data_IF_651394313080
#
_entry.id   IF_651394313080
#
_cell.length_a   1.000
_cell.length_b   1.000
_cell.length_c   1.000
_cell.angle_alpha   90.00
_cell.angle_beta   90.00
_cell.angle_gamma   90.00
#
_symmetry.space_group_name_H-M   'P 1'
#
loop_
_entity.id
_entity.type
_entity.pdbx_description
1 polymer ?
#
# COMPACT_ATOMS: atom_id res chain seq x y z
N UNK A 1 15.50 -12.77 39.44
CA UNK A 1 16.02 -12.67 38.07
C UNK A 1 16.72 -11.56 38.53
N UNK A 2 18.05 -11.88 38.12
CA UNK A 2 19.66 -10.86 38.25
C UNK A 2 19.53 -10.02 36.60
N UNK A 3 19.10 -8.60 37.53
CA UNK A 3 19.15 -7.55 36.04
C UNK A 3 20.74 -7.27 35.72
N UNK A 4 21.14 -7.44 34.62
CA UNK A 4 22.31 -7.72 33.68
C UNK A 4 22.66 -6.25 34.15
N UNK A 5 23.15 -5.65 34.68
CA UNK A 5 23.97 -3.95 34.98
C UNK A 5 24.61 -3.94 33.45
N UNK A 6 23.97 -3.22 32.32
CA UNK A 6 24.62 -2.80 30.95
C UNK A 6 24.94 -1.90 31.39
N UNK A 7 26.47 -1.91 30.84
CA UNK A 7 27.34 -0.82 30.88
C UNK A 7 26.63 0.37 29.79
N UNK A 8 26.43 1.97 30.03
CA UNK A 8 25.93 2.59 29.43
C UNK A 8 26.67 2.70 27.76
N UNK A 9 28.10 2.84 27.59
CA UNK A 9 28.37 2.22 25.78
C UNK A 9 28.24 1.10 25.43
N UNK A 10 27.15 0.03 26.26
CA UNK A 10 26.93 -1.31 25.53
C UNK A 10 25.67 -1.00 25.13
N UNK A 11 24.67 -0.02 25.98
CA UNK A 11 23.22 0.34 25.58
C UNK A 11 23.53 1.50 24.31
N UNK A 12 24.39 1.92 24.38
CA UNK A 12 24.33 3.32 23.38
C UNK A 12 24.90 2.70 21.66
N UNK A 13 25.91 1.20 21.85
CA UNK A 13 26.27 0.90 20.99
C UNK A 13 25.07 -0.48 20.13
N UNK A 14 23.88 -0.89 20.80
CA UNK A 14 22.91 -1.72 20.62
C UNK A 14 22.14 -0.41 20.10
N UNK A 15 21.69 0.74 20.70
CA UNK A 15 20.85 1.35 19.98
C UNK A 15 21.09 2.41 18.72
N UNK A 16 22.66 2.37 18.45
CA UNK A 16 22.63 3.20 17.43
C UNK A 16 22.92 2.22 16.20
N UNK A 17 23.42 0.95 16.67
CA UNK A 17 23.95 0.01 15.65
C UNK A 17 22.75 -1.58 15.52
N UNK A 18 21.90 -1.22 15.94
CA UNK A 18 21.14 -2.22 15.47
C UNK A 18 19.12 -2.11 15.80
N UNK A 19 19.07 -0.77 16.91
CA UNK A 19 17.49 -0.69 16.86
C UNK A 19 17.66 0.54 15.85
N UNK A 20 18.19 1.57 15.58
CA UNK A 20 17.96 2.93 14.94
C UNK A 20 18.48 2.66 13.39
N UNK A 21 18.73 1.61 13.01
CA UNK A 21 19.02 1.14 11.21
C UNK A 21 17.68 -0.30 10.87
N UNK A 22 17.04 -0.77 12.38
CA UNK A 22 15.87 -2.21 12.32
C UNK A 22 14.81 -1.02 11.82
N UNK A 23 14.53 -0.41 12.85
CA UNK A 23 12.85 0.98 12.83
C UNK A 23 13.32 1.95 11.61
N UNK A 24 14.33 2.32 10.77
CA UNK A 24 14.82 2.57 9.24
C UNK A 24 14.02 1.80 8.54
N UNK A 25 14.26 0.54 8.47
CA UNK A 25 14.21 -0.39 7.69
C UNK A 25 12.71 -0.59 7.62
N UNK A 26 12.26 -1.03 8.57
CA UNK A 26 10.82 -1.51 8.91
C UNK A 26 10.14 0.24 8.74
N UNK A 27 10.18 1.13 8.50
CA UNK A 27 9.37 2.38 7.87
C UNK A 27 9.12 2.07 6.61
N UNK A 28 10.72 1.80 6.13
CA UNK A 28 11.07 2.09 4.16
C UNK A 28 10.04 1.23 3.63
N UNK A 29 10.11 -0.81 4.55
CA UNK A 29 9.02 -1.59 4.37
C UNK A 29 7.72 -1.36 4.10
N UNK A 30 7.25 -0.78 5.26
CA UNK A 30 5.97 -0.19 5.25
C UNK A 30 5.43 0.74 4.20
N UNK A 31 6.19 1.48 3.80
CA UNK A 31 6.04 2.72 3.53
C UNK A 31 5.61 2.07 1.56
N UNK A 32 7.04 0.82 1.49
CA UNK A 32 6.78 0.47 0.32
C UNK A 32 5.53 -0.45 -0.03
N UNK A 33 4.85 -1.24 0.72
CA UNK A 33 3.69 -1.81 1.11
C UNK A 33 2.96 -1.08 0.89
N UNK A 34 2.52 -0.31 1.90
CA UNK A 34 1.05 0.73 1.70
C UNK A 34 1.32 1.57 0.23
N UNK A 35 2.42 1.37 -0.84
CA UNK A 35 2.32 2.00 -2.37
C UNK A 35 2.04 1.07 -3.01
N UNK A 36 2.52 -0.34 -2.53
CA UNK A 36 2.35 -1.51 -3.42
C UNK A 36 0.65 -2.38 -3.69
N UNK A 37 0.19 -1.86 -2.30
CA UNK A 37 -1.57 -2.01 -2.42
C UNK A 37 -2.05 -1.20 -2.90
N UNK A 38 -1.79 0.17 -2.55
CA UNK A 38 -2.47 1.54 -3.55
C UNK A 38 -2.48 0.96 -4.86
N UNK A 39 -1.56 0.88 -5.52
CA UNK A 39 -1.31 0.36 -7.09
C UNK A 39 -1.75 -0.43 -7.34
N UNK A 40 -1.77 -1.85 -6.73
CA UNK A 40 -2.40 -3.19 -6.75
C UNK A 40 -3.88 -2.57 -6.32
N UNK A 41 -4.85 -1.97 -5.63
CA UNK A 41 -6.03 -1.34 -5.91
C UNK A 41 -6.73 -1.21 -7.18
N UNK A 42 -5.80 -0.30 -7.39
CA UNK A 42 -6.58 0.77 -8.47
C UNK A 42 -6.11 -0.18 -10.10
N UNK A 43 -5.51 -0.96 -10.22
CA UNK A 43 -4.88 -1.89 -11.53
C UNK A 43 -6.21 -3.32 -11.47
N UNK A 44 -6.78 -3.37 -10.06
CA UNK A 44 -7.70 -4.44 -9.26
C UNK A 44 -8.84 -3.85 -10.27
N UNK A 45 -9.39 -2.75 -9.43
CA UNK A 45 -10.65 -1.99 -9.84
C UNK A 45 -10.70 -1.50 -11.13
N UNK A 46 -10.02 -0.85 -11.99
CA UNK A 46 -9.75 -0.84 -13.13
C UNK A 46 -10.01 -2.06 -13.95
N UNK A 47 -9.75 -3.42 -14.11
CA UNK A 47 -9.88 -4.50 -14.33
C UNK A 47 -11.32 -5.18 -14.28
N UNK A 48 -11.54 -4.61 -13.09
CA UNK A 48 -12.82 -5.23 -12.73
C UNK A 48 -13.83 -4.28 -13.44
N UNK A 49 -13.79 -3.08 -13.69
CA UNK A 49 -14.69 -2.17 -14.43
C UNK A 49 -15.09 -3.04 -16.06
N UNK A 50 -13.33 -3.27 -16.12
CA UNK A 50 -13.54 -3.61 -18.02
C UNK A 50 -14.50 -4.77 -18.06
N UNK A 51 -14.17 -5.86 -16.78
CA UNK A 51 -14.77 -6.63 -17.03
C UNK A 51 -15.99 -6.93 -16.79
N UNK A 52 -16.96 -6.26 -16.17
CA UNK A 52 -18.17 -5.73 -15.98
C UNK A 52 -18.69 -5.35 -17.58
N UNK A 53 -17.83 -4.43 -17.80
CA UNK A 53 -18.48 -3.64 -19.39
C UNK A 53 -18.45 -5.16 -20.57
N UNK A 54 -17.77 -5.75 -20.19
CA UNK A 54 -17.75 -7.03 -20.78
C UNK A 54 -18.36 -8.35 -20.51
N UNK A 55 -18.76 -8.10 -19.13
CA UNK A 55 -20.11 -9.64 -19.08
C UNK A 55 -21.48 -8.96 -19.52
N UNK A 56 -21.77 -7.30 -19.54
CA UNK A 56 -22.50 -6.55 -20.05
C UNK A 56 -22.98 -6.85 -21.70
N UNK A 57 -21.85 -6.56 -22.36
CA UNK A 57 -22.19 -6.90 -23.72
C UNK A 57 -22.22 -8.26 -23.99
N UNK A 58 -21.53 -9.26 -23.55
CA UNK A 58 -21.89 -11.08 -23.70
C UNK A 58 -23.71 -10.90 -23.26
N UNK A 59 -23.99 -10.81 -21.83
CA UNK A 59 -25.56 -10.73 -21.69
C UNK A 59 -26.23 -10.14 -22.50
N UNK A 60 -25.88 -8.80 -23.32
CA UNK A 60 -26.63 -8.08 -23.98
C UNK A 60 -27.09 -9.48 -25.67
N UNK A 61 -25.89 -10.00 -25.64
CA UNK A 61 -25.34 -10.49 -27.06
C UNK A 61 -26.23 -12.04 -26.79
N UNK A 62 -26.78 -12.56 -25.49
CA UNK A 62 -27.30 -13.51 -25.38
C UNK A 62 -28.98 -13.67 -25.62
N UNK A 63 -29.18 -12.31 -25.54
CA UNK A 63 -30.69 -12.06 -26.15
C UNK A 63 -30.84 -11.70 -27.48
N UNK A 64 -30.02 -11.33 -28.50
CA UNK A 64 -30.24 -11.48 -29.70
C UNK A 64 -30.01 -13.13 -30.40
N UNK A 65 -28.44 -13.78 -30.21
CA UNK A 65 -27.94 -15.52 -30.66
C UNK A 65 -29.14 -16.04 -29.99
N UNK A 66 -30.77 -16.65 -30.03
CA UNK A 66 -31.23 -17.78 -29.48
C UNK A 66 -30.56 -18.91 -29.50
N UNK A 67 -29.67 -19.51 -30.29
CA UNK A 67 -29.08 -20.69 -30.35
C UNK A 67 -27.89 -20.88 -29.12
N UNK A 68 -27.38 -19.97 -28.99
CA UNK A 68 -26.37 -19.94 -27.88
C UNK A 68 -26.26 -18.81 -26.44
N UNK A 69 -27.81 -19.05 -26.34
CA UNK A 69 -28.33 -18.10 -25.48
C UNK A 69 -28.00 -18.57 -23.75
N UNK A 70 -28.01 -19.99 -23.61
CA UNK A 70 -27.71 -20.59 -22.23
C UNK A 70 -26.36 -20.11 -21.74
N UNK A 71 -25.36 -20.45 -23.00
CA UNK A 71 -23.57 -20.55 -22.78
C UNK A 71 -23.46 -19.21 -22.48
N UNK A 72 -24.25 -18.14 -23.52
CA UNK A 72 -23.71 -16.60 -23.38
C UNK A 72 -24.14 -15.73 -21.88
N UNK A 73 -25.26 -16.70 -21.72
CA UNK A 73 -25.78 -15.96 -20.34
C UNK A 73 -24.98 -16.50 -19.29
N UNK A 74 -24.73 -17.49 -19.23
CA UNK A 74 -23.72 -18.41 -18.39
C UNK A 74 -22.31 -17.78 -17.70
N UNK A 75 -21.50 -17.88 -19.42
CA UNK A 75 -20.50 -16.80 -19.14
C UNK A 75 -20.19 -15.18 -19.27
N UNK A 76 -21.61 -14.53 -18.72
CA UNK A 76 -21.50 -13.70 -19.10
C UNK A 76 -21.80 -13.33 -17.51
N UNK A 77 -22.41 -14.16 -16.62
CA UNK A 77 -22.62 -14.57 -15.20
C UNK A 77 -21.67 -14.74 -14.66
N UNK A 78 -20.57 -15.66 -15.39
CA UNK A 78 -19.12 -15.72 -14.61
C UNK A 78 -17.86 -14.54 -14.78
N UNK A 79 -17.98 -13.95 -16.01
CA UNK A 79 -17.48 -12.46 -16.34
C UNK A 79 -17.78 -11.55 -14.92
N UNK A 80 -18.99 -11.49 -14.79
CA UNK A 80 -19.89 -10.40 -13.97
C UNK A 80 -19.36 -11.21 -12.26
N UNK A 81 -19.32 -12.03 -11.89
CA UNK A 81 -18.80 -12.49 -10.87
C UNK A 81 -17.08 -12.74 -10.23
N UNK A 82 -16.41 -12.90 -10.92
CA UNK A 82 -14.89 -12.50 -10.96
C UNK A 82 -14.92 -10.65 -11.08
N UNK A 83 -15.29 -10.70 -11.84
CA UNK A 83 -15.51 -9.25 -12.09
C UNK A 83 -15.62 -8.41 -10.64
N UNK A 84 -16.76 -8.79 -9.98
CA UNK A 84 -17.46 -8.16 -8.18
C UNK A 84 -16.29 -8.77 -7.37
N UNK A 85 -15.45 -9.85 -7.87
CA UNK A 85 -14.22 -10.33 -6.67
C UNK A 85 -13.24 -9.74 -6.95
N UNK A 86 -12.92 -8.79 -8.03
CA UNK A 86 -11.87 -7.94 -8.09
C UNK A 86 -12.04 -6.95 -7.35
N UNK A 87 -13.33 -6.34 -7.75
CA UNK A 87 -13.64 -5.22 -6.42
C UNK A 87 -13.35 -5.64 -5.02
N UNK A 88 -14.00 -6.33 -4.76
CA UNK A 88 -14.20 -6.58 -3.57
C UNK A 88 -12.21 -6.59 -2.93
N UNK A 89 -11.33 -7.45 -3.56
CA UNK A 89 -10.13 -7.65 -3.62
C UNK A 89 -9.62 -5.89 -3.55
N UNK A 90 -9.64 -5.74 -4.13
CA UNK A 90 -9.69 -4.03 -4.67
C UNK A 90 -9.60 -3.28 -3.28
N UNK A 91 -11.29 -2.74 -2.65
CA UNK A 91 -11.54 -2.77 -1.78
C UNK A 91 -10.65 -3.20 -0.26
N UNK A 92 -10.47 -3.84 -0.45
CA UNK A 92 -9.78 -4.62 0.96
C UNK A 92 -8.11 -4.26 1.21
N UNK A 93 -7.77 -3.92 -0.27
CA UNK A 93 -6.11 -3.59 -0.32
C UNK A 93 -6.19 -1.91 -0.08
N UNK A 94 -7.69 -1.61 -0.23
CA UNK A 94 -7.40 0.26 0.50
C UNK A 94 -7.41 0.18 1.37
N UNK A 95 -8.27 -0.29 2.40
CA UNK A 95 -8.60 -0.55 3.62
C UNK A 95 -7.27 -1.18 4.31
N UNK A 96 -6.47 -2.14 4.15
CA UNK A 96 -5.69 -2.05 4.62
C UNK A 96 -4.73 -1.36 4.51
N UNK A 97 -4.64 -0.72 3.37
CA UNK A 97 -2.89 0.63 3.26
C UNK A 97 -3.72 1.50 3.93
N UNK A 98 -5.05 1.84 4.14
CA UNK A 98 -5.59 3.27 5.20
C UNK A 98 -4.90 2.47 6.47
N UNK A 99 -5.14 1.42 6.83
CA UNK A 99 -5.09 0.78 8.20
C UNK A 99 -3.34 0.67 8.37
N UNK A 100 -2.86 0.00 7.98
CA UNK A 100 -1.11 0.35 7.55
C UNK A 100 -0.34 2.13 7.85
N UNK A 101 -1.38 2.52 7.01
CA UNK A 101 -0.80 4.33 6.80
C UNK A 101 -0.92 5.02 8.47
N UNK A 102 -2.30 4.91 9.15
CA UNK A 102 -2.46 5.01 10.43
C UNK A 102 -1.60 4.43 11.54
N UNK A 103 -1.20 3.26 11.05
CA UNK A 103 0.27 2.67 11.94
C UNK A 103 1.32 3.20 12.12
N UNK A 104 2.07 3.53 10.56
CA UNK A 104 2.66 4.43 10.29
C UNK A 104 2.67 5.86 10.71
N UNK A 105 1.91 6.39 11.19
CA UNK A 105 1.82 7.79 11.79
C UNK A 105 1.90 7.70 13.05
N UNK A 106 1.17 6.73 13.83
CA UNK A 106 1.28 6.44 15.03
C UNK A 106 2.90 6.61 15.62
N UNK A 107 3.57 5.26 14.12
CA UNK A 107 4.92 5.19 14.48
C UNK A 107 5.52 6.30 14.66
N UNK A 108 5.54 7.09 13.72
CA UNK A 108 6.11 8.43 13.45
C UNK A 108 6.02 9.55 14.78
N UNK A 109 4.29 9.68 14.93
CA UNK A 109 4.62 10.10 16.34
C UNK A 109 4.91 10.23 17.35
N UNK A 110 4.89 8.67 17.80
CA UNK A 110 6.02 8.06 18.79
C UNK A 110 7.45 8.57 18.35
N UNK A 111 8.49 8.95 17.17
CA UNK A 111 9.68 9.16 16.99
C UNK A 111 9.81 11.24 17.24
N UNK A 112 8.58 11.56 16.84
CA UNK A 112 8.68 12.94 17.34
C UNK A 112 8.49 13.53 15.87
N UNK A 113 8.35 12.72 14.91
CA UNK A 113 8.42 13.19 13.11
C UNK A 113 7.03 13.36 13.56
N UNK A 114 6.97 14.41 12.69
CA UNK A 114 5.36 14.82 11.64
C UNK A 114 5.00 13.59 10.79
N UNK A 115 3.54 14.06 10.85
CA UNK A 115 2.42 12.74 10.36
C UNK A 115 2.25 12.79 9.05
N UNK A 116 2.51 11.46 8.29
CA UNK A 116 2.71 11.01 7.01
C UNK A 116 1.16 11.45 6.62
N UNK A 117 1.36 12.35 5.65
CA UNK A 117 -0.41 12.23 4.67
C UNK A 117 -0.58 11.51 3.42
N UNK A 118 -1.14 10.55 2.96
CA UNK A 118 -0.80 9.76 1.93
C UNK A 118 -1.70 10.32 1.00
N UNK A 119 -2.06 12.06 0.87
CA UNK A 119 -2.21 12.57 -0.32
C UNK A 119 -1.28 12.89 -1.18
N UNK A 120 -0.09 13.17 -0.18
CA UNK A 120 0.33 13.69 -1.16
C UNK A 120 1.75 13.07 -1.99
N UNK A 121 1.26 11.26 -1.83
CA UNK A 121 1.77 10.42 -3.10
C UNK A 121 1.69 10.34 -4.09
N UNK A 122 0.08 11.09 -4.35
CA UNK A 122 -0.43 11.14 -6.00
C UNK A 122 0.01 12.40 -7.01
N UNK A 123 1.05 12.77 -6.47
CA UNK A 123 1.28 14.35 -6.66
C UNK A 123 3.00 14.41 -6.77
N UNK A 124 4.10 13.41 -6.37
CA UNK A 124 5.11 13.54 -6.09
C UNK A 124 6.18 12.25 -6.74
N UNK A 125 6.68 12.12 -7.79
CA UNK A 125 7.94 11.97 -7.70
C UNK A 125 8.57 12.08 -6.15
N UNK A 126 8.78 11.14 -5.66
CA UNK A 126 9.69 11.85 -4.14
C UNK A 126 10.75 11.45 -4.65
N UNK A 127 11.81 12.64 -4.52
CA UNK A 127 12.96 12.97 -4.51
C UNK A 127 13.81 12.30 -3.27
N UNK A 128 14.24 11.28 -3.38
CA UNK A 128 14.49 11.20 -1.67
C UNK A 128 15.90 11.65 -2.21
N UNK A 129 15.87 13.31 -1.74
CA UNK A 129 16.63 14.15 -1.54
C UNK A 129 16.98 15.35 -0.61
N UNK A 130 16.00 14.82 0.43
CA UNK A 130 15.40 16.44 0.87
C UNK A 130 15.93 16.12 2.49
N UNK A 131 16.73 14.59 2.89
CA UNK A 131 17.20 14.19 3.99
C UNK A 131 18.49 14.71 4.43
N UNK A 132 19.40 14.58 2.97
CA UNK A 132 20.68 15.05 3.11
C UNK A 132 21.27 16.00 3.18
N UNK A 133 20.54 17.08 2.62
CA UNK A 133 20.73 18.68 2.52
C UNK A 133 20.91 19.12 3.79
N UNK A 134 20.28 18.91 4.44
CA UNK A 134 20.78 19.76 6.05
C UNK A 134 21.43 19.02 7.42
N UNK A 135 22.11 18.55 6.72
CA UNK A 135 23.21 17.82 8.07
C UNK A 135 24.79 18.83 7.64
N UNK A 136 25.10 19.12 6.40
CA UNK A 136 26.28 19.52 6.07
C UNK A 136 26.57 20.72 5.34
N UNK A 137 25.83 22.08 6.49
CA UNK A 137 25.81 23.54 5.89
C UNK A 137 25.93 24.52 7.30
N UNK A 138 26.23 23.48 8.45
CA UNK A 138 26.49 24.29 9.75
C UNK A 138 27.87 23.85 10.22
N UNK A 139 28.94 23.47 9.64
CA UNK A 139 30.53 23.27 9.46
C UNK A 139 31.39 24.14 8.64
N UNK A 140 31.10 24.87 8.36
CA UNK A 140 32.20 26.29 7.72
C UNK A 140 31.32 27.55 7.37
N UNK A 141 31.51 28.58 8.32
CA UNK A 141 31.44 29.96 8.19
C UNK A 141 32.36 30.55 9.52
#
# INVERSE_FOLDING_TARGET
>A
MQYIQVSDSLKNHIVRNLIEPSYKQDIETMIKQIKRAKYSGHMLETISKILVSFGTIVSFSSGYYTGYSHMLSFISGCISTVSLTLLHISSFAYKESRKQTSELNILLQKMGLESYNTTDLNNSHINIEYIESESDTEAST
#
